data_IF_789492228123
#
_entry.id   IF_789492228123
#
_cell.length_a   1.000
_cell.length_b   1.000
_cell.length_c   1.000
_cell.angle_alpha   90.00
_cell.angle_beta   90.00
_cell.angle_gamma   90.00
#
_symmetry.space_group_name_H-M   'P 1'
#
loop_
_entity.id
_entity.type
_entity.pdbx_description
1 polymer ?
#
# COMPACT_ATOMS: atom_id res chain seq x y z
N UNK A 1 41.50 -2.35 -1.63
CA UNK A 1 40.16 -3.37 -2.48
C UNK A 1 39.01 -3.57 -1.21
N UNK A 2 37.74 -3.06 -2.41
CA UNK A 2 36.46 -2.68 -1.40
C UNK A 2 36.37 -3.86 -1.23
N UNK A 3 35.84 -5.08 -0.44
CA UNK A 3 35.17 -6.51 -0.57
C UNK A 3 33.41 -6.08 -0.67
N UNK A 4 33.30 -6.19 -2.46
CA UNK A 4 31.57 -6.04 -2.30
C UNK A 4 31.31 -7.44 -2.24
N UNK A 5 30.57 -7.28 -0.46
CA UNK A 5 29.28 -7.89 -0.63
C UNK A 5 28.12 -8.31 -0.87
N UNK A 6 27.37 -9.09 -1.90
CA UNK A 6 26.02 -9.32 -2.07
C UNK A 6 24.93 -9.24 -1.22
N UNK A 7 24.51 -7.78 -1.33
CA UNK A 7 23.38 -7.86 -0.35
C UNK A 7 22.46 -8.74 -0.88
N UNK A 8 21.55 -9.69 -0.78
CA UNK A 8 20.66 -10.50 -1.23
C UNK A 8 19.42 -9.08 -0.95
N UNK A 9 18.56 -8.92 -2.22
CA UNK A 9 17.65 -7.92 -2.11
C UNK A 9 16.21 -8.41 -1.31
N UNK A 10 15.53 -8.29 -0.15
CA UNK A 10 14.77 -8.63 0.51
C UNK A 10 13.67 -9.43 0.19
N UNK A 11 13.02 -9.82 -0.52
CA UNK A 11 11.69 -10.18 -1.53
C UNK A 11 10.42 -9.89 -0.45
N UNK A 12 10.68 -8.46 0.03
CA UNK A 12 9.94 -8.26 1.18
C UNK A 12 8.15 -8.05 0.33
N UNK A 13 8.10 -7.15 -0.83
CA UNK A 13 7.13 -6.95 -1.95
C UNK A 13 6.44 -8.25 -2.14
N UNK A 14 6.22 -9.22 -1.70
CA UNK A 14 5.58 -10.54 -2.35
C UNK A 14 4.34 -10.26 -2.40
N UNK A 15 3.75 -9.05 -3.58
CA UNK A 15 2.44 -9.01 -3.87
C UNK A 15 2.00 -10.24 -4.34
N UNK A 16 0.92 -10.59 -3.83
CA UNK A 16 0.46 -12.42 -4.43
C UNK A 16 -0.70 -11.60 -4.89
N UNK A 17 -0.56 -12.06 -6.41
CA UNK A 17 -1.14 -11.54 -7.54
C UNK A 17 -2.38 -12.73 -7.47
N UNK A 18 -3.15 -12.84 -7.23
CA UNK A 18 -4.43 -14.27 -7.23
C UNK A 18 -4.59 -14.59 -8.23
N UNK A 19 -4.85 -13.95 -8.99
CA UNK A 19 -5.07 -14.32 -10.73
C UNK A 19 -4.93 -13.54 -11.64
N UNK A 20 -4.36 -13.89 -12.50
CA UNK A 20 -4.09 -13.20 -13.78
C UNK A 20 -3.21 -11.95 -13.68
N UNK A 21 -2.44 -11.96 -12.81
CA UNK A 21 -1.66 -10.73 -12.41
C UNK A 21 -2.09 -9.15 -11.86
N UNK A 22 -3.64 -9.62 -11.48
CA UNK A 22 -4.16 -8.14 -10.84
C UNK A 22 -4.31 -8.46 -9.75
N UNK A 23 -4.43 -7.46 -9.04
CA UNK A 23 -4.75 -7.29 -7.40
C UNK A 23 -6.03 -7.01 -6.91
N UNK A 24 -6.11 -8.07 -5.58
CA UNK A 24 -7.33 -8.01 -5.44
C UNK A 24 -8.41 -6.90 -5.06
N UNK A 25 -7.32 -5.75 -4.94
CA UNK A 25 -8.39 -3.81 -5.09
C UNK A 25 -9.00 -4.07 -6.04
N UNK A 26 -8.68 -4.29 -7.55
CA UNK A 26 -8.81 -4.29 -8.41
C UNK A 26 -10.01 -5.02 -8.87
N UNK A 27 -9.99 -6.04 -8.58
CA UNK A 27 -10.83 -6.74 -8.49
C UNK A 27 -12.48 -6.48 -7.94
N UNK A 28 -11.95 -5.90 -6.54
CA UNK A 28 -13.09 -5.21 -5.84
C UNK A 28 -13.80 -4.29 -6.63
N UNK A 29 -12.78 -2.96 -6.89
CA UNK A 29 -13.35 -1.94 -7.63
C UNK A 29 -13.90 -2.38 -8.90
N UNK A 30 -13.62 -3.23 -9.54
CA UNK A 30 -14.37 -3.84 -11.22
C UNK A 30 -15.59 -4.25 -10.79
N UNK A 31 -15.81 -4.77 -9.71
CA UNK A 31 -17.00 -6.09 -9.45
C UNK A 31 -17.60 -4.78 -9.51
N UNK A 32 -17.30 -3.63 -8.09
CA UNK A 32 -18.18 -2.24 -7.76
C UNK A 32 -18.80 -1.54 -9.19
N UNK A 33 -17.36 -1.55 -10.22
CA UNK A 33 -17.71 -0.51 -11.05
C UNK A 33 -18.88 -1.18 -12.02
N UNK A 34 -18.92 -2.45 -12.04
CA UNK A 34 -20.14 -3.46 -12.83
C UNK A 34 -21.00 -3.08 -12.78
N UNK A 35 -21.06 -3.27 -11.42
CA UNK A 35 -22.64 -3.13 -10.34
C UNK A 35 -23.60 -1.88 -10.62
N UNK A 36 -22.53 -0.65 -10.50
CA UNK A 36 -22.92 1.06 -10.91
C UNK A 36 -23.49 1.03 -12.38
N UNK A 37 -22.48 0.28 -13.13
CA UNK A 37 -22.75 0.35 -14.61
C UNK A 37 -23.92 -0.07 -14.85
N UNK A 38 -24.63 -1.47 -14.39
CA UNK A 38 -26.08 -2.07 -14.74
C UNK A 38 -26.96 -0.95 -14.17
N UNK A 39 -26.55 -0.83 -12.83
CA UNK A 39 -27.90 0.50 -12.34
C UNK A 39 -28.28 1.36 -12.90
N UNK A 40 -27.13 2.14 -13.03
CA UNK A 40 -27.03 3.17 -13.84
C UNK A 40 -27.56 3.21 -15.42
N UNK A 41 -27.31 2.47 -16.11
CA UNK A 41 -27.69 2.18 -17.32
C UNK A 41 -29.22 1.49 -17.57
N UNK A 42 -29.61 0.56 -16.35
CA UNK A 42 -30.94 0.34 -16.41
C UNK A 42 -31.81 1.77 -15.79
N UNK A 43 -31.46 2.65 -15.09
CA UNK A 43 -31.94 3.57 -14.69
C UNK A 43 -32.21 4.97 -16.20
N UNK A 44 -31.15 4.61 -16.63
CA UNK A 44 -31.37 5.55 -17.43
C UNK A 44 -32.26 5.44 -18.74
N UNK A 45 -32.11 3.70 -18.90
CA UNK A 45 -33.10 3.17 -20.09
C UNK A 45 -34.44 2.92 -19.64
N UNK A 46 -34.97 2.73 -18.51
CA UNK A 46 -35.95 2.58 -18.08
C UNK A 46 -36.85 3.43 -17.55
N UNK A 47 -36.14 4.86 -17.27
CA UNK A 47 -36.41 6.09 -16.50
C UNK A 47 -36.71 7.31 -17.21
N UNK A 48 -35.46 6.97 -18.22
CA UNK A 48 -35.39 8.65 -18.86
C UNK A 48 -35.49 8.13 -20.50
N UNK A 49 -35.94 6.83 -20.99
CA UNK A 49 -36.07 6.34 -22.02
C UNK A 49 -34.92 6.60 -23.32
N UNK A 50 -34.04 6.93 -22.52
CA UNK A 50 -32.77 6.56 -23.60
C UNK A 50 -32.25 5.82 -23.96
N UNK A 51 -31.59 5.71 -25.27
CA UNK A 51 -31.22 4.76 -26.18
C UNK A 51 -29.76 4.41 -25.58
N UNK A 52 -29.21 2.90 -25.25
CA UNK A 52 -28.30 2.30 -24.73
C UNK A 52 -26.91 3.39 -24.91
N UNK A 53 -26.64 3.60 -26.26
CA UNK A 53 -25.66 4.45 -26.79
C UNK A 53 -25.50 5.90 -26.05
N UNK A 54 -26.50 6.61 -25.68
CA UNK A 54 -26.82 7.91 -25.01
C UNK A 54 -26.39 7.42 -23.58
N UNK A 55 -26.71 6.48 -22.88
CA UNK A 55 -26.62 5.86 -21.57
C UNK A 55 -25.04 5.96 -21.06
N UNK A 56 -24.34 4.86 -22.87
CA UNK A 56 -23.01 4.56 -22.61
C UNK A 56 -22.18 6.49 -22.22
N UNK A 57 -22.31 7.36 -22.59
CA UNK A 57 -21.70 8.57 -22.37
C UNK A 57 -21.93 9.31 -21.02
N UNK A 58 -22.75 8.87 -20.66
CA UNK A 58 -22.38 9.05 -18.93
C UNK A 58 -22.41 8.50 -18.39
N UNK A 59 -22.27 6.93 -18.06
CA UNK A 59 -21.76 6.10 -17.92
C UNK A 59 -20.12 6.03 -17.46
N UNK A 60 -19.46 6.36 -18.73
CA UNK A 60 -18.17 6.03 -19.18
C UNK A 60 -17.32 7.66 -17.89
N UNK A 61 -17.49 8.57 -18.01
CA UNK A 61 -16.86 9.62 -17.13
C UNK A 61 -17.36 9.86 -15.55
N UNK A 62 -18.46 8.88 -15.37
CA UNK A 62 -18.70 8.51 -14.00
C UNK A 62 -18.04 7.08 -13.44
N UNK A 63 -17.82 5.87 -14.55
CA UNK A 63 -16.83 4.55 -14.36
C UNK A 63 -15.35 4.91 -14.23
N UNK A 64 -14.56 6.08 -14.88
CA UNK A 64 -13.32 6.21 -14.68
C UNK A 64 -12.83 6.74 -13.68
N UNK A 65 -13.22 7.84 -12.72
CA UNK A 65 -12.34 7.86 -11.88
C UNK A 65 -12.45 7.01 -10.47
N UNK A 66 -14.04 5.84 -10.62
CA UNK A 66 -13.66 5.22 -9.41
C UNK A 66 -12.69 4.21 -9.65
N UNK A 67 -12.88 3.72 -11.68
CA UNK A 67 -11.53 2.30 -11.73
C UNK A 67 -10.55 2.73 -11.51
N UNK A 68 -10.24 4.14 -11.48
CA UNK A 68 -8.89 5.10 -12.01
C UNK A 68 -8.44 5.21 -9.67
N UNK A 69 -9.35 4.90 -9.10
CA UNK A 69 -8.75 4.69 -7.50
C UNK A 69 -8.64 3.42 -7.38
N UNK A 70 -9.06 2.26 -7.93
CA UNK A 70 -8.93 0.98 -7.95
C UNK A 70 -7.43 0.55 -8.37
N UNK A 71 -6.80 1.64 -9.15
CA UNK A 71 -5.68 0.87 -9.81
C UNK A 71 -4.62 1.91 -9.45
N UNK A 72 -4.84 3.19 -9.15
CA UNK A 72 -3.89 3.81 -8.43
C UNK A 72 -3.17 3.67 -7.27
N UNK A 73 -1.92 3.06 -7.11
CA UNK A 73 -0.95 3.06 -6.18
C UNK A 73 0.11 4.38 -5.67
N UNK A 74 -0.43 4.67 -4.43
CA UNK A 74 0.59 6.32 -4.82
C UNK A 74 2.02 5.22 -3.78
N UNK A 75 3.11 5.09 -3.96
CA UNK A 75 4.24 4.67 -3.35
C UNK A 75 4.03 2.95 -2.56
N UNK A 76 3.56 2.33 -3.49
CA UNK A 76 3.50 1.08 -3.22
C UNK A 76 2.16 0.93 -2.35
N UNK A 77 1.65 2.02 -2.02
CA UNK A 77 0.57 1.32 -0.73
C UNK A 77 -0.62 2.15 -1.31
N UNK A 78 -1.96 0.98 -0.57
CA UNK A 78 -3.39 1.41 -0.99
C UNK A 78 -3.61 2.65 -0.55
N UNK A 79 -4.47 3.02 -1.38
CA UNK A 79 -4.99 4.71 -1.13
C UNK A 79 -5.64 4.51 -0.06
N UNK A 80 -6.39 2.89 0.12
CA UNK A 80 -7.15 3.20 2.25
C UNK A 80 -6.13 3.60 3.30
N UNK A 81 -4.87 3.15 2.85
CA UNK A 81 -4.13 3.02 3.78
C UNK A 81 -3.82 4.35 3.89
N UNK A 82 -2.87 5.12 3.02
CA UNK A 82 -2.91 7.03 2.54
C UNK A 82 -3.70 7.59 3.13
N UNK A 83 -4.97 7.54 2.86
CA UNK A 83 -6.11 8.06 3.58
C UNK A 83 -6.34 7.71 4.75
N UNK A 84 -5.98 6.82 5.17
CA UNK A 84 -6.29 6.27 7.31
C UNK A 84 -5.17 6.96 8.04
N UNK A 85 -4.17 7.70 6.80
CA UNK A 85 -2.94 8.49 7.63
C UNK A 85 -3.05 9.35 7.37
N UNK A 86 -3.90 10.01 6.35
CA UNK A 86 -3.93 11.59 6.26
C UNK A 86 -5.04 11.84 7.37
N UNK A 87 -6.44 11.01 7.24
CA UNK A 87 -7.18 11.37 8.45
C UNK A 87 -6.71 11.60 9.66
N UNK A 88 -5.59 10.37 10.21
CA UNK A 88 -5.37 10.17 11.80
C UNK A 88 -4.43 11.16 11.81
N UNK A 89 -3.60 12.10 10.61
CA UNK A 89 -3.35 13.11 10.99
C UNK A 89 -3.47 14.25 10.67
N UNK A 90 -4.52 14.63 10.42
CA UNK A 90 -6.01 15.73 10.46
C UNK A 90 -6.25 15.96 11.93
N UNK A 91 -6.53 14.29 12.07
CA UNK A 91 -7.29 14.42 13.44
C UNK A 91 -6.12 14.03 14.85
N UNK A 92 -5.30 14.43 14.36
CA UNK A 92 -4.20 14.01 16.06
C UNK A 92 -3.33 15.13 15.76
N UNK A 93 -3.66 16.17 16.87
CA UNK A 93 -2.07 16.97 16.70
C UNK A 93 -0.60 16.50 16.79
N UNK A 94 -0.13 16.96 15.76
CA UNK A 94 1.33 16.48 15.63
C UNK A 94 2.08 15.96 16.57
N UNK A 95 2.00 15.15 17.89
CA UNK A 95 2.52 14.50 18.90
C UNK A 95 3.34 12.98 18.16
N UNK A 96 4.43 13.64 17.68
CA UNK A 96 5.49 12.11 17.10
C UNK A 96 6.20 11.88 18.23
N UNK A 97 5.58 10.42 19.04
CA UNK A 97 6.15 9.30 20.28
C UNK A 97 7.15 9.01 19.84
N UNK A 98 9.08 9.18 19.61
CA UNK A 98 9.79 8.64 19.07
C UNK A 98 10.22 7.44 19.80
N UNK A 99 9.28 6.66 19.63
CA UNK A 99 10.37 4.40 19.95
C UNK A 99 11.78 4.57 19.43
N UNK A 100 12.44 5.12 20.30
CA UNK A 100 14.09 5.09 20.16
C UNK A 100 14.13 3.50 20.23
N UNK A 101 13.59 2.74 19.04
CA UNK A 101 14.11 1.02 19.54
C UNK A 101 15.17 0.46 19.31
N UNK A 102 16.29 1.44 20.14
CA UNK A 102 17.99 0.62 20.26
C UNK A 102 18.06 1.50 21.56
N UNK A 103 17.79 0.92 22.95
CA UNK A 103 18.85 1.35 23.81
C UNK A 103 19.18 -0.17 24.59
N UNK A 104 19.10 -1.56 23.98
CA UNK A 104 19.86 -2.44 23.82
C UNK A 104 20.79 -2.32 22.93
N UNK A 105 22.40 -2.39 23.18
CA UNK A 105 23.35 -2.97 22.76
C UNK A 105 24.62 -2.61 23.30
N UNK A 106 24.39 -1.14 24.10
CA UNK A 106 25.93 -0.69 24.13
C UNK A 106 26.49 -1.39 25.51
N UNK A 107 25.86 -2.29 26.20
CA UNK A 107 25.98 -3.17 27.01
C UNK A 107 26.66 -4.27 26.68
N UNK A 108 26.30 -4.71 25.82
CA UNK A 108 26.41 -6.17 25.29
C UNK A 108 27.34 -6.13 24.40
N UNK A 109 28.07 -4.64 23.71
CA UNK A 109 29.42 -4.47 22.38
C UNK A 109 29.86 -4.28 23.65
N UNK A 110 29.96 -3.63 24.92
CA UNK A 110 31.14 -3.56 26.02
C UNK A 110 31.44 -4.70 26.48
N UNK A 111 30.40 -5.55 27.19
CA UNK A 111 31.08 -6.97 27.78
C UNK A 111 31.87 -7.50 26.88
N UNK A 112 31.38 -8.04 25.30
CA UNK A 112 32.03 -8.36 24.03
C UNK A 112 33.47 -7.86 24.35
N UNK A 113 33.50 -6.71 24.56
CA UNK A 113 35.07 -5.62 24.50
C UNK A 113 36.14 -6.31 25.49
N UNK A 114 35.35 -6.18 26.66
CA UNK A 114 35.93 -6.72 27.89
C UNK A 114 36.29 -7.74 27.98
N UNK A 115 35.58 -8.81 27.33
CA UNK A 115 35.93 -10.46 27.25
C UNK A 115 37.13 -10.50 26.26
N UNK A 116 37.25 -9.86 25.10
CA UNK A 116 38.32 -9.71 24.41
C UNK A 116 39.60 -9.28 24.78
N UNK A 117 39.30 -8.02 25.60
CA UNK A 117 40.41 -7.77 26.06
C UNK A 117 41.40 -8.85 26.77
N UNK A 118 40.75 -9.48 27.78
CA UNK A 118 41.01 -10.21 29.01
C UNK A 118 41.29 -11.83 28.55
N UNK A 119 41.30 -12.24 27.23
CA UNK A 119 41.73 -12.93 26.40
C UNK A 119 42.68 -12.59 26.16
N UNK A 120 43.27 -11.18 25.36
CA UNK A 120 44.75 -11.29 25.14
C UNK A 120 45.32 -10.60 25.99
N UNK A 121 45.01 -10.38 27.09
CA UNK A 121 45.90 -10.00 28.57
C UNK A 121 46.11 -11.38 28.88
N UNK A 122 45.77 -12.86 29.17
CA UNK A 122 46.03 -13.86 29.62
C UNK A 122 46.81 -14.89 28.77
N UNK A 123 47.36 -14.50 27.16
CA UNK A 123 48.60 -15.25 26.99
C UNK A 123 49.68 -14.66 26.43
#
# INVERSE_FOLDING_TARGET
>A
MAIRVKVPKEIKDYQEKLMGGMSVRQLVFFVLAVLISVGVTAYCVLVLHMSVDAAGYIVIPLLIPIVAFGWIRKEGMPLEKYGKIILNYYSKTGIRIYQTKERSNLNDFRKKRFQKVKETTKR
#
